data_IF_997090703033
#
_entry.id   IF_997090703033
#
_cell.length_a   1.000
_cell.length_b   1.000
_cell.length_c   1.000
_cell.angle_alpha   90.00
_cell.angle_beta   90.00
_cell.angle_gamma   90.00
#
_symmetry.space_group_name_H-M   'P 1'
#
loop_
_entity.id
_entity.type
_entity.pdbx_description
1 polymer ?
#
# COMPACT_ATOMS: atom_id res chain seq x y z
N UNK A 1 -18.36 -42.56 -41.87
CA UNK A 1 -18.11 -40.93 -41.69
C UNK A 1 -17.40 -40.94 -39.95
N UNK A 2 -16.36 -41.01 -39.59
CA UNK A 2 -15.95 -40.62 -38.38
C UNK A 2 -14.80 -39.55 -38.70
N UNK A 3 -14.84 -38.41 -37.53
CA UNK A 3 -14.51 -37.44 -37.75
C UNK A 3 -12.74 -37.63 -38.09
N UNK A 4 -11.78 -36.08 -38.68
CA UNK A 4 -11.06 -35.97 -38.72
C UNK A 4 -10.67 -35.19 -37.28
N UNK A 5 -9.66 -35.97 -36.48
CA UNK A 5 -9.03 -35.22 -35.15
C UNK A 5 -8.21 -34.33 -35.70
N UNK A 6 -8.44 -32.82 -35.69
CA UNK A 6 -7.47 -32.12 -35.96
C UNK A 6 -7.49 -31.08 -34.82
N UNK A 7 -6.84 -31.30 -33.75
CA UNK A 7 -5.86 -30.20 -32.89
C UNK A 7 -4.66 -30.40 -32.69
N UNK A 8 -4.09 -29.63 -33.34
CA UNK A 8 -2.91 -29.52 -33.28
C UNK A 8 -3.06 -27.85 -32.95
N UNK A 9 -2.73 -27.10 -31.63
CA UNK A 9 -3.09 -25.87 -31.20
C UNK A 9 -1.69 -25.64 -29.84
N UNK A 10 -0.53 -25.98 -30.88
CA UNK A 10 0.71 -24.76 -29.78
C UNK A 10 0.53 -24.36 -28.18
N UNK A 11 1.09 -25.24 -27.46
CA UNK A 11 0.69 -25.01 -25.97
C UNK A 11 2.08 -23.45 -26.09
N UNK A 12 1.18 -22.22 -26.23
CA UNK A 12 1.74 -21.15 -25.84
C UNK A 12 1.96 -21.04 -24.39
N UNK A 13 3.31 -21.56 -23.94
CA UNK A 13 3.41 -21.74 -22.18
C UNK A 13 3.69 -20.23 -21.66
N UNK A 14 2.02 -20.70 -21.12
CA UNK A 14 2.22 -19.26 -19.86
C UNK A 14 3.25 -19.29 -19.19
N UNK A 15 4.27 -18.16 -18.45
CA UNK A 15 5.06 -18.11 -17.90
C UNK A 15 4.61 -18.58 -16.52
N UNK A 16 4.74 -19.91 -16.07
CA UNK A 16 4.57 -20.53 -14.78
C UNK A 16 5.49 -19.58 -13.84
N UNK A 17 5.14 -18.88 -13.49
CA UNK A 17 5.60 -18.38 -12.12
C UNK A 17 6.54 -18.90 -11.27
N UNK A 18 7.72 -19.41 -11.70
CA UNK A 18 8.76 -19.99 -10.77
C UNK A 18 8.57 -19.99 -9.51
N UNK A 19 8.46 -21.22 -8.39
CA UNK A 19 7.97 -21.34 -7.54
C UNK A 19 8.78 -20.57 -6.68
N UNK A 20 8.50 -19.37 -6.15
CA UNK A 20 8.95 -18.21 -4.92
C UNK A 20 8.58 -18.71 -3.74
N UNK A 21 9.56 -19.03 -3.20
CA UNK A 21 9.50 -19.40 -1.74
C UNK A 21 8.72 -18.25 -0.68
N UNK A 22 7.37 -18.32 -1.17
CA UNK A 22 6.19 -17.28 -0.25
C UNK A 22 6.94 -16.67 0.84
N UNK A 23 7.69 -15.78 0.54
CA UNK A 23 8.31 -14.85 2.40
C UNK A 23 6.82 -14.86 2.99
N UNK A 24 7.12 -14.97 4.35
CA UNK A 24 6.03 -14.64 5.22
C UNK A 24 5.67 -13.10 5.30
N UNK A 25 6.46 -12.36 4.36
CA UNK A 25 5.92 -10.85 4.39
C UNK A 25 5.96 -10.24 2.49
N UNK A 26 5.99 -11.60 1.68
CA UNK A 26 6.27 -11.27 0.44
C UNK A 26 4.90 -10.07 -0.06
N UNK A 27 3.79 -10.75 0.67
CA UNK A 27 2.88 -9.46 0.24
C UNK A 27 3.18 -8.04 0.62
N UNK A 28 3.83 -7.96 1.59
CA UNK A 28 4.42 -6.56 1.90
C UNK A 28 5.19 -5.83 0.86
N UNK A 29 6.32 -6.95 0.46
CA UNK A 29 7.51 -6.54 -0.55
C UNK A 29 6.71 -5.68 -2.20
N UNK A 30 5.70 -6.75 -1.75
CA UNK A 30 4.68 -5.89 -3.63
C UNK A 30 4.03 -4.64 -3.14
N UNK A 31 3.17 -4.64 -1.87
CA UNK A 31 2.76 -3.36 -1.52
C UNK A 31 3.51 -2.34 -1.19
N UNK A 32 4.73 -2.34 -0.71
CA UNK A 32 5.83 -1.30 -1.12
C UNK A 32 6.19 -1.09 -2.42
N UNK A 33 6.00 -2.16 -3.33
CA UNK A 33 6.18 -1.50 -5.09
C UNK A 33 5.29 -0.90 -5.43
N UNK A 34 4.22 -1.54 -5.15
CA UNK A 34 2.68 -0.62 -5.38
C UNK A 34 2.72 1.03 -4.91
N UNK A 35 3.88 0.86 -3.47
CA UNK A 35 3.49 2.41 -3.16
C UNK A 35 4.37 3.45 -3.80
N UNK A 36 5.55 2.57 -4.22
CA UNK A 36 6.63 3.15 -5.22
C UNK A 36 6.05 3.78 -6.52
N UNK A 37 5.26 2.64 -6.91
CA UNK A 37 4.57 3.25 -8.14
C UNK A 37 4.16 4.09 -8.33
N UNK A 38 3.23 4.12 -7.66
CA UNK A 38 2.16 5.14 -7.40
C UNK A 38 2.46 6.68 -7.04
N UNK A 39 3.97 6.60 -6.07
CA UNK A 39 4.59 7.54 -6.10
C UNK A 39 4.88 8.62 -7.60
N UNK A 40 5.62 7.22 -8.13
CA UNK A 40 6.29 8.00 -9.26
C UNK A 40 5.28 8.04 -10.66
N UNK A 41 3.98 7.63 -10.24
CA UNK A 41 2.85 8.18 -11.19
C UNK A 41 2.26 9.76 -10.83
N UNK A 42 2.71 9.93 -9.55
CA UNK A 42 2.46 11.70 -9.27
C UNK A 42 3.47 11.97 -9.99
N UNK A 43 4.82 11.85 -9.64
CA UNK A 43 5.44 12.79 -10.73
C UNK A 43 5.47 12.78 -12.05
N UNK A 44 5.27 11.88 -12.80
CA UNK A 44 5.12 11.70 -13.95
C UNK A 44 3.54 12.57 -14.17
N UNK A 45 2.90 12.75 -13.16
CA UNK A 45 1.66 14.01 -13.51
C UNK A 45 2.30 15.26 -13.16
N UNK A 46 3.52 15.36 -12.70
CA UNK A 46 4.10 16.92 -12.31
C UNK A 46 4.35 17.50 -10.38
N UNK A 47 3.60 16.56 -9.88
CA UNK A 47 3.25 16.44 -8.36
C UNK A 47 4.87 16.14 -7.89
N UNK A 48 4.63 16.76 -6.85
CA UNK A 48 5.76 16.15 -5.74
C UNK A 48 5.25 15.39 -4.93
N UNK A 49 5.87 14.13 -5.14
CA UNK A 49 5.93 12.83 -4.21
C UNK A 49 6.59 12.11 -3.33
N UNK A 50 6.61 12.04 -2.09
CA UNK A 50 6.93 10.94 -1.12
C UNK A 50 6.47 9.70 -1.06
N UNK A 51 7.45 8.77 -1.21
CA UNK A 51 7.20 7.37 -0.54
C UNK A 51 7.73 7.03 0.71
N UNK A 52 6.60 6.97 1.94
CA UNK A 52 7.43 6.52 3.07
C UNK A 52 7.70 5.29 3.23
N UNK A 53 8.20 4.81 4.00
CA UNK A 53 8.53 3.46 4.51
C UNK A 53 8.10 3.23 6.10
N UNK A 54 7.18 2.32 6.33
CA UNK A 54 6.63 2.15 7.17
C UNK A 54 7.06 0.97 7.97
N UNK A 55 7.78 1.27 8.99
CA UNK A 55 8.58 0.40 10.06
C UNK A 55 7.59 -0.72 11.57
N UNK A 56 6.38 0.33 11.09
CA UNK A 56 5.45 -0.59 12.57
C UNK A 56 3.96 0.35 12.01
N UNK A 57 2.94 0.08 12.39
CA UNK A 57 1.41 0.35 12.32
C UNK A 57 0.62 -0.26 13.89
N UNK A 58 0.32 0.67 14.45
CA UNK A 58 -0.46 0.55 15.58
C UNK A 58 -1.94 0.60 14.77
N UNK A 59 -3.09 0.14 15.09
CA UNK A 59 -4.04 0.76 14.97
C UNK A 59 -4.63 1.54 16.25
N UNK A 60 -5.14 2.72 16.02
CA UNK A 60 -5.92 3.73 17.29
C UNK A 60 -7.09 3.22 17.38
N UNK A 61 -7.98 2.95 18.58
CA UNK A 61 -9.69 2.70 18.34
C UNK A 61 -9.72 3.80 19.17
N UNK A 62 -9.17 4.50 20.06
CA UNK A 62 -9.91 5.69 21.14
C UNK A 62 -9.79 5.27 22.54
N UNK A 63 -9.53 3.79 22.67
CA UNK A 63 -9.64 3.52 24.31
C UNK A 63 -8.39 4.26 24.92
N UNK A 64 -7.12 3.80 24.17
CA UNK A 64 -6.10 4.37 24.76
C UNK A 64 -5.92 6.27 24.90
N UNK A 65 -6.87 7.46 24.12
CA UNK A 65 -6.61 8.18 24.11
C UNK A 65 -7.83 8.33 23.41
N UNK A 66 -8.25 10.34 22.45
CA UNK A 66 -9.32 10.64 21.78
C UNK A 66 -8.90 10.58 20.36
N UNK A 67 -8.04 10.27 19.65
CA UNK A 67 -7.55 10.00 18.77
C UNK A 67 -8.02 7.91 17.91
N UNK A 68 -9.00 8.12 17.21
CA UNK A 68 -9.17 6.99 16.56
C UNK A 68 -8.11 6.94 14.62
N UNK A 69 -7.69 6.37 14.30
CA UNK A 69 -7.05 5.91 13.50
C UNK A 69 -5.60 4.99 13.10
N UNK A 70 -4.58 5.30 12.42
CA UNK A 70 -3.22 4.87 12.43
C UNK A 70 -2.29 5.30 12.67
N UNK A 71 -1.73 4.53 13.62
CA UNK A 71 -0.30 5.13 13.94
C UNK A 71 0.59 4.62 13.28
N UNK A 72 1.60 5.76 12.52
CA UNK A 72 2.28 4.97 11.59
C UNK A 72 3.83 5.51 11.79
N UNK A 73 5.04 4.31 12.02
CA UNK A 73 6.21 4.46 12.72
C UNK A 73 6.94 4.93 11.01
N UNK A 74 7.49 5.52 11.00
CA UNK A 74 8.43 6.09 9.61
C UNK A 74 9.67 6.28 10.40
N UNK A 75 10.91 6.07 9.26
CA UNK A 75 12.36 6.66 9.86
C UNK A 75 12.37 8.35 10.03
N UNK A 76 13.05 8.70 10.46
CA UNK A 76 13.14 10.02 11.21
C UNK A 76 13.85 11.15 10.11
N UNK A 77 14.01 10.51 9.17
CA UNK A 77 14.68 11.86 7.84
C UNK A 77 13.69 11.48 7.04
N UNK A 78 12.73 10.73 6.94
CA UNK A 78 11.26 10.45 5.86
C UNK A 78 10.27 11.49 6.64
N UNK A 79 10.18 11.15 8.44
CA UNK A 79 9.25 12.51 9.04
C UNK A 79 9.41 13.30 9.02
N UNK A 80 10.54 14.13 9.02
CA UNK A 80 11.52 15.51 8.82
C UNK A 80 11.14 15.82 7.33
N UNK A 81 11.09 15.36 6.53
CA UNK A 81 10.90 15.32 5.37
C UNK A 81 9.33 15.77 5.25
N UNK A 82 8.59 14.56 5.55
CA UNK A 82 6.98 15.07 5.74
C UNK A 82 6.05 16.32 6.44
N UNK A 83 7.33 16.37 7.41
CA UNK A 83 6.81 17.55 7.93
C UNK A 83 6.85 18.94 7.84
N UNK A 84 8.06 18.95 7.18
CA UNK A 84 8.70 19.92 6.35
C UNK A 84 7.92 20.50 5.08
N UNK A 85 7.14 19.36 4.51
CA UNK A 85 6.23 19.89 3.01
C UNK A 85 4.61 19.90 3.41
N UNK A 86 4.41 18.59 4.25
CA UNK A 86 3.02 18.54 4.72
C UNK A 86 2.20 19.72 5.71
N UNK A 87 1.79 20.39 5.12
CA UNK A 87 0.87 21.78 6.16
C UNK A 87 -0.34 21.36 6.86
N UNK A 88 -0.67 21.35 8.02
CA UNK A 88 -1.91 21.26 8.81
C UNK A 88 -2.70 22.02 7.55
N UNK A 89 -3.76 21.00 6.97
CA UNK A 89 -4.44 21.33 6.03
C UNK A 89 -5.52 20.31 5.88
N UNK A 90 -6.65 20.66 5.22
CA UNK A 90 -7.43 19.85 4.15
C UNK A 90 -6.26 18.92 2.93
N UNK A 91 -6.20 17.59 3.63
CA UNK A 91 -5.30 16.81 2.95
C UNK A 91 -6.67 15.96 2.23
N UNK A 92 -6.67 15.83 1.36
CA UNK A 92 -7.48 14.23 0.55
C UNK A 92 -6.93 13.12 0.75
N UNK A 93 -7.64 12.07 1.23
CA UNK A 93 -6.98 11.05 1.31
C UNK A 93 -8.03 9.36 0.54
N UNK A 94 -7.11 8.79 -0.69
CA UNK A 94 -7.39 7.70 -0.96
C UNK A 94 -6.51 6.31 -0.55
N UNK A 95 -7.19 5.38 -0.10
CA UNK A 95 -6.96 4.10 0.48
C UNK A 95 -7.74 3.12 -0.03
N UNK A 96 -6.49 2.07 -0.58
CA UNK A 96 -6.78 1.22 -1.30
C UNK A 96 -6.28 -0.01 -0.15
N UNK A 97 -7.79 -0.91 -0.14
CA UNK A 97 -7.30 -1.87 0.75
C UNK A 97 -7.29 -3.37 0.54
N UNK A 98 -6.50 -4.22 0.58
CA UNK A 98 -6.57 -6.09 0.42
C UNK A 98 -6.22 -6.62 1.70
N UNK A 99 -6.52 -8.19 1.49
CA UNK A 99 -6.38 -8.77 3.12
C UNK A 99 -5.55 -9.96 2.23
N UNK A 100 -4.35 -10.30 3.35
CA UNK A 100 -3.51 -11.12 2.88
C UNK A 100 -2.94 -11.40 4.54
N UNK A 101 -3.10 -13.02 4.62
CA UNK A 101 -2.74 -13.93 5.49
C UNK A 101 -2.78 -14.13 6.69
N UNK A 102 -4.34 -12.73 7.22
CA UNK A 102 -4.79 -12.62 8.28
C UNK A 102 -4.31 -11.43 8.51
N UNK A 103 -3.92 -10.40 7.82
CA UNK A 103 -3.63 -8.92 7.67
C UNK A 103 -4.61 -8.35 6.74
N UNK A 104 -5.21 -6.92 7.05
CA UNK A 104 -5.66 -5.82 5.89
C UNK A 104 -4.13 -5.16 6.07
N UNK A 105 -4.16 -5.09 4.75
CA UNK A 105 -3.19 -4.40 3.70
C UNK A 105 -3.81 -3.00 3.57
N UNK A 106 -2.84 -1.72 3.83
CA UNK A 106 -3.69 -0.76 2.79
C UNK A 106 -2.48 0.20 2.10
N UNK A 107 -2.57 0.88 1.09
CA UNK A 107 -1.71 1.19 0.02
C UNK A 107 -3.06 3.14 0.63
N UNK A 108 -1.91 3.78 1.37
CA UNK A 108 -2.42 5.27 1.80
C UNK A 108 -1.99 6.11 0.92
N UNK A 109 -2.77 6.94 0.25
CA UNK A 109 -2.16 8.42 -0.75
C UNK A 109 -2.73 9.28 0.10
N UNK A 110 -2.03 10.42 0.59
CA UNK A 110 -2.59 11.67 1.18
C UNK A 110 -2.10 13.06 -0.58
N UNK A 111 -3.33 13.27 -0.30
CA UNK A 111 -3.06 14.42 -1.34
C UNK A 111 -3.20 16.04 -1.25
N UNK A 112 -2.25 16.79 -0.84
CA UNK A 112 -2.15 17.95 -0.80
C UNK A 112 -2.40 19.15 -2.11
N UNK A 113 -3.69 18.86 -2.61
CA UNK A 113 -3.64 20.05 -3.61
C UNK A 113 -3.09 21.45 -3.84
N UNK A 114 -2.90 22.37 -2.54
CA UNK A 114 -2.70 23.15 -2.17
C UNK A 114 -0.97 23.30 -2.90
N UNK A 115 -0.30 22.23 -2.23
CA UNK A 115 0.90 21.96 -2.46
C UNK A 115 1.63 21.17 -3.93
N UNK A 116 0.41 20.42 -4.64
CA UNK A 116 0.84 19.23 -5.31
C UNK A 116 1.22 18.26 -5.13
N UNK A 117 1.31 18.13 -4.07
CA UNK A 117 1.85 17.43 -2.91
C UNK A 117 1.42 15.66 -3.04
N UNK A 118 2.02 14.72 -3.00
CA UNK A 118 1.15 13.32 -2.56
C UNK A 118 2.30 12.93 -1.76
N UNK A 119 1.75 11.84 -0.67
CA UNK A 119 2.45 11.44 0.14
C UNK A 119 1.81 9.95 0.31
N UNK A 120 2.11 9.15 -0.49
CA UNK A 120 2.11 7.71 -0.53
C UNK A 120 2.70 6.70 0.91
N UNK A 121 2.50 5.57 1.29
CA UNK A 121 2.62 5.02 2.37
C UNK A 121 1.82 3.57 2.32
N UNK A 122 2.77 2.60 2.65
CA UNK A 122 1.84 0.96 3.12
C UNK A 122 1.59 1.35 4.68
N UNK A 123 0.37 0.89 5.17
CA UNK A 123 0.16 0.48 6.38
C UNK A 123 -0.84 -0.72 6.41
N UNK A 124 -0.39 -1.56 7.25
CA UNK A 124 -0.94 -2.46 7.63
C UNK A 124 -1.52 -2.62 9.02
N UNK A 125 -2.43 -3.95 9.26
CA UNK A 125 -2.81 -4.55 10.61
C UNK A 125 -3.46 -5.30 10.47
N UNK A 126 -3.88 -5.88 11.78
CA UNK A 126 -4.08 -7.67 11.61
C UNK A 126 -5.37 -7.87 11.96
N UNK A 127 -6.06 -9.38 10.77
CA UNK A 127 -7.73 -8.55 10.87
C UNK A 127 -8.07 -9.20 12.62
N UNK A 128 -7.03 -9.98 13.61
CA UNK A 128 -7.68 -9.95 14.98
C UNK A 128 -7.47 -9.11 15.75
N UNK A 129 -7.05 -7.79 15.26
CA UNK A 129 -6.95 -6.81 16.36
C UNK A 129 -7.95 -6.15 16.46
N UNK A 130 -8.51 -6.18 17.75
CA UNK A 130 -9.80 -5.66 18.09
C UNK A 130 -9.54 -4.29 18.00
N UNK A 131 -8.81 -2.97 18.69
CA UNK A 131 -8.42 -1.88 17.85
C UNK A 131 -8.75 -1.51 16.71
N UNK A 132 -8.33 -2.51 15.41
CA UNK A 132 -8.68 -2.14 14.14
C UNK A 132 -10.52 -1.52 13.75
N UNK A 133 -11.47 -2.52 14.55
CA UNK A 133 -12.81 -2.66 14.76
C UNK A 133 -13.09 -1.31 14.03
N UNK A 134 -12.91 0.29 14.80
CA UNK A 134 -13.56 1.20 14.57
C UNK A 134 -12.68 2.14 13.53
N UNK A 135 -12.13 1.48 12.61
CA UNK A 135 -11.56 1.95 11.22
C UNK A 135 -12.22 1.84 10.13
#
# INVERSE_FOLDING_TARGET
>A
MTGDDGSDASEAGAPTADGESVRPMGWWDMLEDDARATAAEYEERGWAALCLHTADVTPLDGEHGDEVGLSVLVPDDEFDELSARLSPGDVESDVYRTTALGYVALLVVLEDRTQELAVVFPAYYAESDDSAARL
#
